data_IF_966212677130
#
_entry.id   IF_966212677130
#
_cell.length_a   1.000
_cell.length_b   1.000
_cell.length_c   1.000
_cell.angle_alpha   90.00
_cell.angle_beta   90.00
_cell.angle_gamma   90.00
#
_symmetry.space_group_name_H-M   'P 1'
#
loop_
_entity.id
_entity.type
_entity.pdbx_description
1 polymer ?
#
# COMPACT_ATOMS: atom_id res chain seq x y z
N UNK A 1 -21.65 -28.49 -0.22
CA UNK A 1 -20.22 -28.99 0.48
C UNK A 1 -20.47 -30.48 0.33
N UNK A 2 -21.51 -31.31 0.42
CA UNK A 2 -21.87 -32.90 0.96
C UNK A 2 -21.15 -33.15 0.14
N UNK A 3 -21.15 -32.67 -1.46
CA UNK A 3 -20.65 -33.64 -2.75
C UNK A 3 -19.21 -33.08 -2.98
N UNK A 4 -19.06 -34.07 -4.30
CA UNK A 4 -17.32 -34.07 -4.58
C UNK A 4 -17.32 -32.71 -5.54
N UNK A 5 -18.45 -32.04 -5.29
CA UNK A 5 -18.43 -30.57 -6.52
C UNK A 5 -16.95 -30.10 -6.41
N UNK A 6 -16.19 -29.55 -5.11
CA UNK A 6 -15.16 -29.01 -4.83
C UNK A 6 -13.79 -29.57 -5.19
N UNK A 7 -14.03 -30.59 -4.77
CA UNK A 7 -12.55 -31.64 -5.33
C UNK A 7 -12.08 -31.80 -6.90
N UNK A 8 -13.87 -31.90 -7.68
CA UNK A 8 -13.70 -31.73 -9.10
C UNK A 8 -13.20 -30.69 -9.89
N UNK A 9 -13.77 -29.69 -9.16
CA UNK A 9 -13.26 -27.96 -9.71
C UNK A 9 -12.06 -28.15 -9.62
N UNK A 10 -11.35 -28.43 -8.32
CA UNK A 10 -10.35 -28.10 -8.25
C UNK A 10 -9.26 -29.35 -8.73
N UNK A 11 -9.29 -30.53 -9.00
CA UNK A 11 -8.75 -31.15 -9.46
C UNK A 11 -8.63 -31.51 -11.04
N UNK A 12 -9.83 -31.99 -11.44
CA UNK A 12 -9.95 -31.67 -13.06
C UNK A 12 -10.48 -30.53 -13.94
N UNK A 13 -10.67 -29.53 -13.43
CA UNK A 13 -10.76 -27.90 -13.78
C UNK A 13 -9.62 -26.54 -13.80
N UNK A 14 -9.13 -26.84 -12.47
CA UNK A 14 -8.43 -25.57 -12.21
C UNK A 14 -7.46 -25.88 -13.02
N UNK A 15 -6.36 -26.90 -13.18
CA UNK A 15 -4.80 -26.88 -13.14
C UNK A 15 -5.45 -27.08 -15.16
N UNK A 16 -6.53 -26.89 -16.15
CA UNK A 16 -6.42 -27.01 -17.55
C UNK A 16 -6.73 -25.74 -17.77
N UNK A 17 -5.72 -25.07 -18.62
CA UNK A 17 -5.78 -23.71 -18.65
C UNK A 17 -7.38 -22.35 -19.57
N UNK A 18 -7.87 -23.61 -20.57
CA UNK A 18 -9.50 -23.26 -20.94
C UNK A 18 -10.16 -23.12 -20.19
N UNK A 19 -10.71 -23.61 -18.38
CA UNK A 19 -11.09 -23.57 -17.45
C UNK A 19 -10.89 -23.21 -16.40
N UNK A 20 -9.43 -22.83 -16.30
CA UNK A 20 -9.09 -22.25 -15.29
C UNK A 20 -9.34 -21.14 -14.66
N UNK A 21 -9.90 -20.32 -15.73
CA UNK A 21 -10.70 -18.55 -15.36
C UNK A 21 -12.14 -18.97 -14.56
N UNK A 22 -13.01 -19.57 -14.92
CA UNK A 22 -13.96 -19.88 -14.78
C UNK A 22 -14.42 -21.02 -13.41
N UNK A 23 -13.34 -21.76 -13.48
CA UNK A 23 -13.10 -22.84 -12.58
C UNK A 23 -12.68 -21.70 -11.27
N UNK A 24 -11.82 -21.07 -11.12
CA UNK A 24 -11.39 -20.41 -9.56
C UNK A 24 -12.59 -19.34 -9.79
N UNK A 25 -13.53 -18.00 -10.56
CA UNK A 25 -14.73 -17.47 -10.34
C UNK A 25 -15.39 -18.69 -9.32
N UNK A 26 -16.14 -19.92 -9.72
CA UNK A 26 -16.65 -20.70 -9.35
C UNK A 26 -16.37 -21.14 -7.74
N UNK A 27 -14.68 -21.41 -7.20
CA UNK A 27 -14.06 -21.06 -6.22
C UNK A 27 -14.08 -20.13 -5.45
N UNK A 28 -13.78 -18.67 -5.89
CA UNK A 28 -14.51 -17.78 -5.42
C UNK A 28 -16.06 -17.50 -4.82
N UNK A 29 -16.87 -17.86 -5.36
CA UNK A 29 -18.49 -17.95 -4.84
C UNK A 29 -18.59 -18.56 -3.84
N UNK A 30 -18.03 -19.91 -4.23
CA UNK A 30 -18.08 -20.57 -2.81
C UNK A 30 -17.27 -20.38 -1.82
N UNK A 31 -15.98 -19.66 -1.50
CA UNK A 31 -15.21 -19.22 -0.63
C UNK A 31 -16.19 -17.61 -0.15
N UNK A 32 -16.89 -17.36 -0.55
CA UNK A 32 -17.69 -16.33 -0.15
C UNK A 32 -18.95 -16.69 0.65
N UNK A 33 -19.27 -17.69 0.91
CA UNK A 33 -20.51 -18.30 1.38
C UNK A 33 -20.06 -18.58 3.09
N UNK A 34 -21.37 -17.78 3.80
CA UNK A 34 -20.93 -17.73 5.19
C UNK A 34 -21.83 -18.08 6.23
N UNK A 35 -21.63 -20.09 6.18
CA UNK A 35 -21.90 -20.78 6.82
C UNK A 35 -21.08 -21.71 7.76
N UNK A 36 -20.98 -21.34 9.48
CA UNK A 36 -20.57 -22.38 10.49
C UNK A 36 -20.46 -23.88 10.48
N UNK A 37 -21.40 -24.36 9.57
CA UNK A 37 -21.63 -25.93 9.31
C UNK A 37 -20.65 -26.67 8.78
N UNK A 38 -20.01 -25.98 8.59
CA UNK A 38 -18.77 -26.79 6.97
C UNK A 38 -17.43 -26.37 6.92
N UNK A 39 -17.01 -25.84 8.64
CA UNK A 39 -15.62 -25.41 8.57
C UNK A 39 -14.87 -26.37 7.84
N UNK A 40 -14.60 -27.42 8.10
CA UNK A 40 -13.62 -28.65 7.62
C UNK A 40 -13.69 -28.32 6.03
N UNK A 41 -14.59 -27.84 5.64
CA UNK A 41 -14.26 -28.10 4.00
C UNK A 41 -13.66 -26.86 3.24
N UNK A 42 -13.71 -25.70 3.91
CA UNK A 42 -14.03 -24.48 3.44
C UNK A 42 -11.80 -24.68 3.89
N UNK A 43 -11.23 -25.41 5.15
CA UNK A 43 -9.96 -25.76 4.88
C UNK A 43 -9.66 -26.36 4.09
N UNK A 44 -10.87 -27.32 3.46
CA UNK A 44 -9.93 -27.99 2.58
C UNK A 44 -9.59 -27.34 1.29
N UNK A 45 -10.96 -26.62 1.11
CA UNK A 45 -10.97 -25.88 -0.43
C UNK A 45 -10.18 -24.64 -0.40
N UNK A 46 -9.55 -24.41 0.33
CA UNK A 46 -8.04 -23.11 1.04
C UNK A 46 -7.33 -24.34 -0.04
N UNK A 47 -7.23 -25.35 1.31
CA UNK A 47 -5.69 -25.72 1.21
C UNK A 47 -5.29 -26.26 -0.11
N UNK A 48 -6.32 -27.16 -0.79
CA UNK A 48 -6.07 -28.08 -1.79
C UNK A 48 -6.13 -27.14 -3.42
N UNK A 49 -6.70 -25.80 -3.16
CA UNK A 49 -7.10 -24.68 -4.42
C UNK A 49 -5.35 -24.15 -4.11
N UNK A 50 -5.11 -23.64 -3.47
CA UNK A 50 -3.71 -23.24 -3.00
C UNK A 50 -2.59 -24.10 -3.50
N UNK A 51 -2.70 -25.69 -3.06
CA UNK A 51 -1.97 -26.61 -3.32
C UNK A 51 -1.63 -26.88 -5.00
N UNK A 52 -2.48 -26.45 -6.14
CA UNK A 52 -2.82 -26.69 -7.21
C UNK A 52 -2.48 -25.10 -7.68
N UNK A 53 -2.50 -23.87 -6.93
CA UNK A 53 -2.09 -22.73 -7.43
C UNK A 53 -0.24 -22.37 -6.88
N UNK A 54 0.51 -23.22 -6.06
CA UNK A 54 2.05 -23.00 -5.90
C UNK A 54 2.27 -24.09 -7.45
N UNK A 55 1.88 -25.08 -7.77
CA UNK A 55 1.81 -26.03 -9.17
C UNK A 55 2.13 -25.29 -10.39
N UNK A 56 0.98 -24.05 -10.65
CA UNK A 56 0.68 -23.41 -11.57
C UNK A 56 1.20 -22.05 -11.64
N UNK A 57 1.56 -20.77 -10.77
CA UNK A 57 2.57 -20.22 -10.48
C UNK A 57 2.89 -20.43 -9.46
N UNK A 58 4.87 -20.85 -9.78
CA UNK A 58 5.43 -20.70 -8.55
C UNK A 58 5.82 -19.41 -7.98
N UNK A 59 5.62 -19.01 -6.78
CA UNK A 59 6.26 -18.06 -5.57
C UNK A 59 6.73 -17.23 -5.80
N UNK A 60 8.20 -17.76 -6.59
CA UNK A 60 9.58 -17.39 -6.65
C UNK A 60 9.38 -16.05 -8.61
N UNK A 61 7.72 -16.56 -9.46
CA UNK A 61 7.23 -16.15 -10.35
C UNK A 61 7.41 -14.29 -10.07
N UNK A 62 7.63 -13.72 -10.87
CA UNK A 62 8.08 -12.14 -10.90
C UNK A 62 6.44 -12.22 -11.79
N UNK A 63 5.11 -12.12 -10.90
CA UNK A 63 4.11 -11.83 -10.84
C UNK A 63 3.78 -10.49 -11.71
N UNK A 64 4.20 -9.19 -11.53
CA UNK A 64 4.38 -8.00 -11.95
C UNK A 64 4.82 -7.99 -13.77
N UNK A 65 6.29 -8.46 -13.56
CA UNK A 65 6.40 -8.60 -14.98
C UNK A 65 5.74 -9.73 -16.23
N UNK A 66 5.03 -10.67 -15.58
CA UNK A 66 4.57 -11.85 -15.96
C UNK A 66 3.14 -11.05 -16.81
N UNK A 67 2.32 -10.24 -15.60
CA UNK A 67 1.42 -9.40 -16.01
C UNK A 67 1.25 -8.43 -17.28
N UNK A 68 2.83 -7.97 -17.05
CA UNK A 68 3.08 -6.73 -18.04
C UNK A 68 3.07 -7.63 -19.59
N UNK A 69 3.63 -8.74 -19.69
CA UNK A 69 3.81 -9.40 -20.90
C UNK A 69 2.47 -10.55 -21.04
N UNK A 70 1.59 -10.65 -20.05
CA UNK A 70 0.90 -11.80 -20.40
C UNK A 70 -0.53 -11.43 -21.53
N UNK A 71 -1.28 -12.29 -21.83
CA UNK A 71 -2.41 -11.80 -22.63
C UNK A 71 -3.68 -11.56 -21.84
N UNK A 72 -4.64 -11.61 -21.89
CA UNK A 72 -6.03 -11.28 -21.40
C UNK A 72 -6.42 -12.54 -20.92
N UNK A 73 -5.54 -13.71 -20.87
CA UNK A 73 -6.37 -14.78 -20.09
C UNK A 73 -5.40 -14.97 -19.10
N UNK A 74 -4.32 -14.66 -19.01
CA UNK A 74 -3.14 -14.75 -17.87
C UNK A 74 -3.59 -13.47 -16.74
N UNK A 75 -3.76 -12.54 -17.38
CA UNK A 75 -4.39 -10.67 -16.54
C UNK A 75 -5.94 -11.22 -16.07
N UNK A 76 -6.78 -11.68 -16.30
CA UNK A 76 -7.58 -12.38 -16.20
C UNK A 76 -7.32 -13.74 -14.86
N UNK A 77 -6.31 -14.36 -14.80
CA UNK A 77 -6.49 -15.23 -14.17
C UNK A 77 -5.82 -14.85 -12.64
N UNK A 78 -4.88 -13.38 -13.21
CA UNK A 78 -4.20 -12.59 -11.71
C UNK A 78 -5.22 -12.13 -11.23
N UNK A 79 -6.29 -11.34 -11.48
CA UNK A 79 -7.31 -10.84 -10.79
C UNK A 79 -7.99 -11.75 -9.93
N UNK A 80 -8.63 -12.87 -10.96
CA UNK A 80 -9.22 -14.00 -10.54
C UNK A 80 -8.53 -14.31 -9.23
N UNK A 81 -7.34 -14.77 -9.11
CA UNK A 81 -6.27 -15.13 -7.83
C UNK A 81 -6.60 -14.04 -6.96
N UNK A 82 -6.15 -12.40 -7.30
CA UNK A 82 -6.45 -11.72 -6.31
C UNK A 82 -8.16 -11.69 -5.35
N UNK A 83 -9.41 -11.59 -6.62
CA UNK A 83 -10.86 -12.03 -5.93
C UNK A 83 -10.58 -13.47 -5.05
N UNK A 84 -10.36 -14.34 -5.11
CA UNK A 84 -10.31 -15.80 -4.62
C UNK A 84 -9.94 -15.58 -2.98
N UNK A 85 -8.38 -15.14 -3.05
CA UNK A 85 -7.45 -15.09 -1.93
C UNK A 85 -8.19 -13.77 -0.89
N UNK A 86 -8.85 -12.40 -1.57
CA UNK A 86 -8.95 -11.55 -0.75
C UNK A 86 -10.81 -11.80 -0.30
N UNK A 87 -11.80 -12.39 -0.95
CA UNK A 87 -12.65 -13.37 -0.52
C UNK A 87 -12.68 -14.06 0.67
N UNK A 88 -11.73 -15.54 0.38
CA UNK A 88 -11.50 -16.32 0.98
C UNK A 88 -11.02 -15.90 2.86
N UNK A 89 -9.78 -14.78 2.82
CA UNK A 89 -9.29 -13.91 4.11
C UNK A 89 -9.92 -13.33 4.60
N UNK A 90 -11.04 -12.85 3.73
CA UNK A 90 -11.68 -12.04 4.58
C UNK A 90 -13.39 -12.75 5.39
N UNK A 91 -14.02 -13.56 4.71
CA UNK A 91 -14.59 -14.83 5.31
C UNK A 91 -14.06 -15.23 5.83
N UNK A 92 -13.02 -16.06 6.11
CA UNK A 92 -12.36 -17.13 6.69
C UNK A 92 -11.37 -17.33 7.05
N UNK A 93 -10.64 -16.09 7.35
CA UNK A 93 -9.29 -15.65 7.70
C UNK A 93 -8.65 -16.52 8.89
N UNK A 94 -10.20 -16.35 10.31
CA UNK A 94 -9.68 -17.44 11.10
C UNK A 94 -9.59 -18.88 10.85
N UNK A 95 -10.30 -18.91 10.31
CA UNK A 95 -9.48 -20.46 9.65
C UNK A 95 -8.16 -20.67 9.00
N UNK A 96 -8.18 -19.62 8.01
CA UNK A 96 -7.02 -19.78 7.71
C UNK A 96 -5.41 -19.43 8.88
N UNK A 97 -6.03 -19.16 9.75
CA UNK A 97 -4.65 -19.02 10.69
C UNK A 97 -4.51 -20.01 11.17
N UNK A 98 -5.36 -21.24 11.46
CA UNK A 98 -5.22 -22.60 11.60
C UNK A 98 -4.57 -23.20 10.66
N UNK A 99 -4.04 -23.04 9.42
CA UNK A 99 -3.38 -23.63 8.35
C UNK A 99 -1.79 -22.09 8.17
N UNK A 100 -1.08 -22.17 8.93
CA UNK A 100 0.18 -20.81 9.11
C UNK A 100 1.05 -21.46 7.89
N UNK A 101 1.13 -22.04 7.42
CA UNK A 101 2.21 -22.48 6.24
C UNK A 101 1.31 -21.85 4.91
N UNK A 102 -0.07 -22.52 4.66
CA UNK A 102 -1.04 -22.10 3.34
C UNK A 102 -1.12 -20.75 3.71
N UNK A 103 -1.29 -20.26 4.52
CA UNK A 103 -1.87 -18.46 5.10
C UNK A 103 -0.47 -18.20 4.28
N UNK A 104 0.96 -18.30 4.88
CA UNK A 104 1.69 -17.74 4.63
C UNK A 104 2.10 -17.52 3.34
N UNK A 105 1.93 -18.50 2.30
CA UNK A 105 1.84 -18.10 0.66
C UNK A 105 1.37 -17.40 0.07
N UNK A 106 -0.08 -17.68 0.71
CA UNK A 106 -1.81 -16.75 0.33
C UNK A 106 -1.25 -15.35 0.44
N UNK A 107 -0.49 -14.84 1.58
CA UNK A 107 -0.29 -13.62 1.47
C UNK A 107 0.74 -13.59 0.84
N UNK A 108 1.87 -14.41 0.98
CA UNK A 108 2.78 -13.71 -0.03
C UNK A 108 2.30 -13.68 -1.72
N UNK A 109 1.24 -14.62 -1.89
CA UNK A 109 0.69 -13.74 -3.34
C UNK A 109 0.08 -12.99 -3.29
N UNK A 110 -0.42 -12.24 -2.34
CA UNK A 110 -1.39 -11.17 -2.77
C UNK A 110 -0.50 -9.71 -2.32
N UNK A 111 1.02 -10.21 -1.71
CA UNK A 111 1.88 -8.91 -1.71
C UNK A 111 2.46 -8.90 -3.00
N UNK A 112 2.53 -10.23 -3.63
CA UNK A 112 3.13 -10.30 -5.29
C UNK A 112 2.05 -9.67 -5.81
N UNK A 113 1.16 -10.29 -5.99
CA UNK A 113 0.05 -9.33 -6.98
C UNK A 113 -0.26 -7.88 -6.35
N UNK A 114 0.21 -7.63 -5.63
CA UNK A 114 0.00 -6.03 -5.20
C UNK A 114 0.96 -5.02 -5.67
N UNK A 115 1.82 -5.91 -6.58
CA UNK A 115 2.93 -4.93 -7.37
C UNK A 115 2.46 -5.13 -8.51
N UNK A 116 1.44 -5.38 -8.72
CA UNK A 116 0.76 -5.63 -10.62
C UNK A 116 0.91 -3.69 -10.84
N UNK A 117 1.12 -3.36 -11.69
CA UNK A 117 0.46 -2.27 -12.10
C UNK A 117 -0.79 -1.67 -13.10
N UNK A 118 -1.83 -2.50 -11.91
CA UNK A 118 -3.18 -2.57 -12.10
C UNK A 118 -3.78 -1.53 -11.73
N UNK A 119 -4.78 -0.70 -11.57
CA UNK A 119 -5.36 0.07 -10.41
C UNK A 119 -6.78 -0.57 -10.18
N UNK A 120 -7.54 -1.84 -10.88
CA UNK A 120 -8.32 -2.06 -10.38
C UNK A 120 -7.92 -3.82 -9.18
N UNK A 121 -6.80 -4.39 -10.53
CA UNK A 121 -6.61 -5.65 -9.17
C UNK A 121 -5.56 -4.80 -7.89
N UNK A 122 -4.90 -3.42 -7.65
CA UNK A 122 -4.42 -3.04 -6.69
C UNK A 122 -6.01 -2.41 -5.13
N UNK A 123 -6.88 -2.09 -6.53
CA UNK A 123 -8.20 -1.75 -5.26
C UNK A 123 -8.62 -3.40 -4.55
N UNK A 124 -8.57 -4.21 -5.42
CA UNK A 124 -9.36 -5.28 -4.89
C UNK A 124 -8.00 -5.83 -3.47
N UNK A 125 -6.91 -5.77 -3.81
CA UNK A 125 -5.58 -6.16 -2.66
C UNK A 125 -5.95 -4.97 -1.46
N UNK A 126 -6.22 -3.97 -2.62
CA UNK A 126 -5.90 -2.78 -0.73
C UNK A 126 -7.00 -2.62 0.16
N UNK A 127 -8.57 -3.62 -0.22
CA UNK A 127 -9.47 -3.91 0.53
C UNK A 127 -9.35 -4.84 1.33
N UNK A 128 -8.32 -5.68 0.84
CA UNK A 128 -8.04 -7.00 2.23
C UNK A 128 -7.24 -6.29 3.11
N UNK A 129 -6.43 -5.43 2.50
CA UNK A 129 -4.91 -4.93 3.24
C UNK A 129 -5.36 -3.75 4.38
N UNK A 130 -6.40 -3.28 4.13
CA UNK A 130 -7.21 -2.17 4.84
C UNK A 130 -7.87 -2.51 5.92
N UNK A 131 -9.32 -4.35 5.26
CA UNK A 131 -9.51 -4.70 6.52
C UNK A 131 -9.01 -5.27 7.90
N UNK A 132 -7.45 -6.16 7.00
CA UNK A 132 -6.52 -7.02 8.15
C UNK A 132 -5.78 -5.90 8.48
N UNK A 133 -5.47 -4.90 8.28
CA UNK A 133 -4.77 -3.78 9.08
C UNK A 133 -5.68 -3.28 9.92
N UNK A 134 -7.12 -2.84 10.23
CA UNK A 134 -7.91 -2.03 10.61
C UNK A 134 -8.30 -3.49 12.38
N UNK A 135 -8.60 -5.11 11.65
CA UNK A 135 -8.60 -5.08 12.45
C UNK A 135 -7.43 -6.08 13.64
N UNK A 136 -6.08 -6.15 12.99
CA UNK A 136 -5.13 -6.05 13.89
C UNK A 136 -4.72 -4.70 14.49
N UNK A 137 -4.97 -3.02 14.57
CA UNK A 137 -5.14 -2.21 15.28
C UNK A 137 -6.78 -2.13 16.12
N UNK A 138 -7.31 -3.03 15.76
CA UNK A 138 -8.45 -2.67 16.69
C UNK A 138 -8.16 -3.86 17.97
N UNK A 139 -7.64 -4.98 18.32
CA UNK A 139 -7.04 -5.88 19.10
C UNK A 139 -6.18 -5.28 19.86
N UNK A 140 -4.94 -3.86 19.06
CA UNK A 140 -4.03 -3.35 20.35
C UNK A 140 -4.56 -2.48 21.60
N UNK A 141 -4.58 -3.06 22.70
CA UNK A 141 -5.06 -2.51 23.89
C UNK A 141 -4.45 -1.08 23.66
N UNK A 142 -5.99 -0.10 23.90
CA UNK A 142 -5.33 1.33 23.61
C UNK A 142 -4.86 2.05 25.19
N UNK A 143 -4.74 1.17 25.95
CA UNK A 143 -4.47 1.66 27.43
C UNK A 143 -3.27 1.25 27.71
N UNK A 144 -2.50 1.88 27.40
CA UNK A 144 -0.96 2.98 28.13
C UNK A 144 0.13 1.41 28.83
N UNK A 145 0.44 0.30 28.47
CA UNK A 145 1.91 -0.31 28.91
C UNK A 145 1.67 -1.49 27.64
N UNK A 146 3.16 -1.26 27.40
CA UNK A 146 3.95 -2.35 26.75
C UNK A 146 3.70 -3.20 27.24
N UNK A 147 2.83 -4.42 28.11
CA UNK A 147 2.76 -5.28 28.66
C UNK A 147 3.66 -6.18 27.71
N UNK A 148 4.65 -6.53 28.35
CA UNK A 148 5.58 -7.67 27.32
C UNK A 148 4.71 -8.98 27.58
N UNK A 149 3.28 -9.19 27.05
CA UNK A 149 3.11 -10.59 26.91
C UNK A 149 4.05 -11.32 26.01
N UNK A 150 4.45 -11.79 26.20
CA UNK A 150 5.43 -13.14 25.80
C UNK A 150 4.51 -14.02 25.47
N UNK A 151 3.64 -13.69 24.22
CA UNK A 151 2.14 -15.15 23.91
C UNK A 151 2.10 -14.45 22.35
N UNK A 152 1.97 -15.16 21.31
CA UNK A 152 2.45 -15.19 19.69
C UNK A 152 1.21 -13.82 20.03
N UNK A 153 1.24 -12.85 19.73
CA UNK A 153 0.49 -11.94 19.09
C UNK A 153 -0.80 -12.43 17.48
N UNK A 154 -1.59 -12.42 17.54
CA UNK A 154 -2.21 -12.43 15.72
C UNK A 154 -1.11 -11.46 15.10
N UNK A 155 -0.83 -10.68 15.50
CA UNK A 155 0.45 -9.59 14.84
C UNK A 155 1.44 -10.21 14.29
N UNK A 156 1.64 -11.00 15.62
CA UNK A 156 3.25 -12.06 15.08
C UNK A 156 3.32 -12.74 13.41
N UNK A 157 2.53 -13.19 13.56
CA UNK A 157 1.54 -13.98 12.16
C UNK A 157 2.41 -13.29 10.73
N UNK A 158 1.48 -12.30 10.84
CA UNK A 158 1.76 -11.37 9.84
C UNK A 158 2.63 -10.10 9.47
N UNK A 159 3.34 -10.10 10.79
CA UNK A 159 4.65 -9.00 10.79
C UNK A 159 5.65 -9.28 9.51
N UNK A 160 6.02 -10.08 8.50
CA UNK A 160 6.99 -10.62 7.51
C UNK A 160 6.16 -9.01 6.16
N UNK A 161 5.11 -9.73 6.10
CA UNK A 161 4.12 -9.35 5.51
C UNK A 161 3.28 -7.72 5.79
N UNK A 162 3.37 -7.72 6.64
CA UNK A 162 3.05 -5.84 6.81
C UNK A 162 3.85 -4.85 6.44
N UNK A 163 5.49 -5.52 7.05
CA UNK A 163 6.40 -4.92 6.67
C UNK A 163 6.87 -4.52 4.81
N UNK A 164 6.09 -5.60 4.06
CA UNK A 164 5.76 -5.57 2.68
C UNK A 164 5.00 -4.40 2.34
N UNK A 165 3.71 -4.94 2.53
CA UNK A 165 2.86 -4.09 2.42
C UNK A 165 3.10 -2.48 2.58
N UNK A 166 3.62 -2.15 3.62
CA UNK A 166 3.96 -0.68 4.38
C UNK A 166 4.92 -0.18 3.02
N UNK A 167 5.81 -1.26 2.53
CA UNK A 167 6.92 -0.81 1.23
C UNK A 167 6.05 -0.11 0.03
N UNK A 168 4.59 -1.15 -0.10
CA UNK A 168 4.18 -1.33 -1.39
C UNK A 168 2.79 0.03 -0.91
N UNK A 169 2.35 0.39 0.21
CA UNK A 169 2.01 1.81 0.05
C UNK A 169 2.25 2.80 -0.29
N UNK A 170 3.43 3.34 0.74
CA UNK A 170 4.69 3.99 0.35
C UNK A 170 5.21 4.49 -1.19
N UNK A 171 5.32 3.19 -1.59
CA UNK A 171 6.09 3.10 -2.71
C UNK A 171 5.03 3.80 -4.28
N UNK A 172 3.71 3.24 -3.52
CA UNK A 172 2.49 3.73 -4.52
C UNK A 172 1.16 4.63 -4.16
N UNK A 173 1.68 5.32 -3.33
CA UNK A 173 0.41 6.01 -2.45
C UNK A 173 0.00 7.00 -3.84
N UNK A 174 -1.06 7.24 -4.13
CA UNK A 174 -2.45 7.76 -4.68
C UNK A 174 -2.12 9.05 -4.70
N UNK A 175 -2.31 10.07 -5.25
CA UNK A 175 -2.50 11.42 -5.72
C UNK A 175 -3.26 11.85 -5.01
N UNK A 176 -2.84 13.08 -3.70
CA UNK A 176 -3.67 13.52 -2.80
C UNK A 176 -4.72 15.00 -3.16
N UNK A 177 -5.47 15.72 -3.16
CA UNK A 177 -6.24 16.44 -3.07
C UNK A 177 -5.82 17.68 -3.58
N UNK A 178 -4.64 17.77 -2.52
CA UNK A 178 -4.23 19.13 -2.14
C UNK A 178 -2.75 19.39 -2.99
N UNK A 179 -2.51 18.61 -4.26
CA UNK A 179 -1.35 18.20 -4.55
C UNK A 179 -1.72 18.63 -6.22
N UNK A 180 -1.37 20.42 -6.63
CA UNK A 180 -2.29 20.58 -8.10
C UNK A 180 -0.83 20.21 -9.21
N UNK A 181 0.49 20.21 -9.03
CA UNK A 181 1.35 20.15 -9.62
C UNK A 181 1.56 19.13 -10.24
N UNK A 182 1.58 18.00 -10.98
CA UNK A 182 1.63 16.98 -12.00
C UNK A 182 2.80 16.89 -12.91
N UNK A 183 3.34 15.87 -13.54
CA UNK A 183 3.82 15.29 -14.93
C UNK A 183 2.85 15.06 -15.68
N UNK A 184 2.61 15.27 -16.64
CA UNK A 184 1.67 15.01 -17.80
C UNK A 184 1.91 13.81 -18.52
N UNK A 185 0.86 13.51 -19.41
CA UNK A 185 1.76 12.45 -20.09
C UNK A 185 2.92 12.78 -21.23
N UNK A 186 3.24 14.09 -21.35
CA UNK A 186 4.25 14.30 -22.45
C UNK A 186 5.71 14.45 -21.49
N UNK A 187 5.45 14.50 -20.01
CA UNK A 187 6.70 14.66 -19.10
C UNK A 187 6.70 16.06 -18.66
N UNK A 188 5.75 17.21 -19.16
CA UNK A 188 5.57 17.95 -18.93
C UNK A 188 5.03 18.77 -17.51
N UNK A 189 5.71 19.45 -16.67
CA UNK A 189 4.70 20.07 -15.41
C UNK A 189 4.07 20.75 -15.27
N UNK A 190 2.75 20.65 -15.01
CA UNK A 190 1.39 21.11 -15.21
C UNK A 190 0.58 21.20 -14.26
N UNK A 191 -0.18 22.38 -14.32
CA UNK A 191 -1.62 22.16 -12.99
C UNK A 191 -2.79 21.44 -13.73
N UNK A 192 -2.75 20.82 -12.57
CA UNK A 192 -4.34 19.80 -13.10
C UNK A 192 -5.20 20.35 -11.64
N UNK A 193 -6.60 20.60 -12.19
CA UNK A 193 -7.80 21.41 -11.54
C UNK A 193 -8.79 20.46 -11.34
N UNK A 194 -8.90 19.63 -12.10
CA UNK A 194 -9.83 18.10 -12.22
C UNK A 194 -9.29 17.01 -11.28
N UNK A 195 -10.71 16.93 -10.30
CA UNK A 195 -10.83 15.78 -9.41
C UNK A 195 -11.34 14.66 -9.60
N UNK A 196 -10.48 13.55 -9.60
CA UNK A 196 -11.19 12.45 -9.68
C UNK A 196 -11.61 11.69 -8.53
N UNK A 197 -12.69 11.87 -8.79
CA UNK A 197 -13.54 11.27 -7.52
C UNK A 197 -13.01 9.69 -6.99
N UNK A 198 -12.66 8.66 -8.29
CA UNK A 198 -12.09 7.90 -7.69
C UNK A 198 -10.74 7.31 -7.52
N UNK A 199 -9.90 8.15 -7.84
CA UNK A 199 -8.66 8.92 -7.32
C UNK A 199 -8.44 9.43 -6.08
N UNK A 200 -9.70 9.91 -5.51
CA UNK A 200 -9.52 10.66 -4.34
C UNK A 200 -10.14 8.90 -3.45
N UNK A 201 -11.18 8.38 -3.47
CA UNK A 201 -11.03 7.52 -3.06
C UNK A 201 -9.84 6.40 -2.92
N UNK A 202 -9.33 6.21 -3.74
CA UNK A 202 -8.20 4.92 -3.59
C UNK A 202 -7.45 5.71 -2.62
N UNK A 203 -6.86 7.20 -3.04
CA UNK A 203 -6.23 7.63 -1.69
C UNK A 203 -6.49 8.07 -0.22
N UNK A 204 -7.73 8.09 0.13
CA UNK A 204 -7.85 7.71 0.93
C UNK A 204 -8.31 6.50 1.87
N UNK A 205 -8.39 5.13 0.83
CA UNK A 205 -8.00 4.00 1.55
C UNK A 205 -6.71 3.27 1.96
N UNK A 206 -5.83 3.80 0.81
CA UNK A 206 -4.24 4.15 1.07
C UNK A 206 -4.01 4.45 2.34
N UNK A 207 -4.25 5.59 2.10
CA UNK A 207 -4.14 6.73 3.80
C UNK A 207 -4.40 6.05 4.77
N UNK A 208 -5.99 5.30 4.97
CA UNK A 208 -6.33 4.94 5.92
C UNK A 208 -5.36 3.59 6.35
N UNK A 209 -5.36 3.06 5.53
CA UNK A 209 -4.35 1.39 5.73
C UNK A 209 -3.28 2.15 6.24
N UNK A 210 -2.21 2.71 5.48
CA UNK A 210 -1.02 3.49 6.12
C UNK A 210 -1.15 3.86 7.54
N UNK A 211 -1.99 4.59 7.62
CA UNK A 211 -1.93 4.67 9.31
C UNK A 211 -2.14 3.90 10.02
N UNK A 212 -3.13 2.82 9.85
CA UNK A 212 -2.98 1.99 10.56
C UNK A 212 -1.76 0.61 10.72
N UNK A 213 -1.21 0.68 9.51
CA UNK A 213 0.35 0.04 9.69
C UNK A 213 1.32 0.85 10.48
N UNK A 214 0.92 2.12 10.46
CA UNK A 214 2.03 2.75 10.87
C UNK A 214 1.70 2.95 12.99
N UNK A 215 0.37 2.94 12.87
CA UNK A 215 0.20 2.60 14.38
C UNK A 215 0.53 1.11 14.91
N UNK A 216 0.55 0.39 13.99
CA UNK A 216 1.23 -1.00 14.33
C UNK A 216 2.39 -1.29 14.46
N UNK A 217 3.21 -0.48 13.56
CA UNK A 217 4.62 -0.24 14.26
C UNK A 217 5.08 1.17 13.03
N UNK A 218 5.46 1.99 13.91
CA UNK A 218 5.62 3.29 13.42
C UNK A 218 7.46 3.19 13.46
N UNK A 219 8.20 2.95 13.77
CA UNK A 219 9.58 2.60 13.83
C UNK A 219 9.79 1.45 12.40
N UNK A 220 9.23 0.54 11.82
CA UNK A 220 9.23 0.18 10.31
C UNK A 220 8.94 1.03 9.77
N UNK A 221 7.73 2.04 9.66
CA UNK A 221 7.30 3.20 8.85
C UNK A 221 8.21 3.83 8.42
N UNK A 222 8.28 4.34 10.28
CA UNK A 222 9.84 6.14 9.77
C UNK A 222 11.11 5.29 8.94
N UNK A 223 11.75 3.85 9.06
CA UNK A 223 12.96 3.28 8.55
C UNK A 223 12.87 3.46 7.46
N UNK A 224 11.46 2.33 6.46
CA UNK A 224 11.01 2.44 5.27
C UNK A 224 10.95 3.86 4.58
N UNK A 225 10.62 4.90 5.26
CA UNK A 225 10.27 5.97 4.65
C UNK A 225 11.65 7.09 4.64
N UNK A 226 12.39 6.86 5.70
CA UNK A 226 13.56 7.30 5.71
C UNK A 226 14.75 6.67 4.64
N UNK A 227 14.63 5.55 4.70
CA UNK A 227 15.52 4.99 3.67
C UNK A 227 15.21 5.32 2.35
N UNK A 228 14.15 5.77 1.46
CA UNK A 228 13.67 5.68 0.50
C UNK A 228 13.94 7.38 0.12
N UNK A 229 13.68 7.76 1.14
CA UNK A 229 13.67 9.35 1.07
C UNK A 229 15.72 9.51 0.80
N UNK A 230 16.55 9.28 1.79
CA UNK A 230 18.05 8.59 0.89
C UNK A 230 18.30 8.26 -0.31
N UNK A 231 17.56 7.60 -0.52
CA UNK A 231 17.57 6.84 -1.82
C UNK A 231 17.40 7.68 -2.97
N UNK A 232 16.25 8.80 -2.27
CA UNK A 232 15.97 10.04 -3.29
C UNK A 232 17.33 11.13 -3.69
N UNK A 233 17.67 11.34 -2.49
CA UNK A 233 19.34 11.96 -1.88
C UNK A 233 19.88 11.90 -2.22
N UNK A 234 20.95 10.95 -2.62
CA UNK A 234 21.59 10.24 -2.82
C UNK A 234 21.54 9.87 -4.22
N UNK A 235 20.42 9.96 -4.78
CA UNK A 235 19.99 9.73 -6.46
C UNK A 235 20.02 8.34 -6.81
N UNK A 236 20.30 7.71 -6.55
CA UNK A 236 20.17 5.90 -6.91
C UNK A 236 18.57 5.87 -7.12
N UNK A 237 17.55 6.31 -6.47
CA UNK A 237 15.98 6.42 -6.90
C UNK A 237 15.49 7.16 -7.16
N UNK A 238 16.13 8.50 -7.76
CA UNK A 238 15.58 9.66 -8.00
C UNK A 238 14.66 9.53 -8.94
N UNK A 239 13.45 10.02 -8.97
CA UNK A 239 12.42 10.38 -10.00
C UNK A 239 11.73 11.32 -9.52
N UNK A 240 11.19 12.07 -10.58
CA UNK A 240 9.92 12.81 -10.25
C UNK A 240 8.36 12.00 -9.15
N UNK A 241 8.16 11.07 -9.92
CA UNK A 241 6.98 9.66 -9.72
C UNK A 241 7.24 9.26 -8.27
N UNK A 242 8.81 8.61 -8.30
CA UNK A 242 8.99 8.39 -7.08
C UNK A 242 9.55 9.65 -5.46
N UNK A 243 10.06 10.55 -5.55
CA UNK A 243 9.69 11.68 -4.69
C UNK A 243 8.84 12.18 -4.71
N UNK A 244 6.92 11.79 -5.34
CA UNK A 244 6.27 12.49 -4.94
C UNK A 244 5.29 11.40 -4.29
N UNK A 245 5.39 9.96 -4.99
CA UNK A 245 4.78 9.03 -4.24
C UNK A 245 5.19 9.00 -2.36
N UNK A 246 6.66 9.47 -2.36
CA UNK A 246 7.09 9.20 -1.04
C UNK A 246 6.64 10.28 -0.29
N UNK A 247 6.67 11.35 -0.85
CA UNK A 247 5.80 12.63 0.15
C UNK A 247 4.47 12.77 0.53
N UNK A 248 3.90 12.12 -0.74
CA UNK A 248 2.45 11.82 -0.41
C UNK A 248 2.17 11.09 0.86
N UNK A 249 2.90 9.71 0.84
CA UNK A 249 2.53 8.81 2.15
C UNK A 249 3.46 9.44 3.37
N UNK A 250 4.66 10.46 2.96
CA UNK A 250 4.78 10.80 4.65
C UNK A 250 3.73 12.00 5.10
N UNK A 251 3.10 12.81 4.09
CA UNK A 251 1.53 13.78 4.34
C UNK A 251 0.50 12.72 4.89
N UNK A 252 0.51 11.90 4.81
CA UNK A 252 -1.25 10.54 4.68
C UNK A 252 -0.66 10.47 6.05
N UNK A 253 0.45 10.34 6.90
CA UNK A 253 0.53 9.78 7.59
C UNK A 253 0.16 10.78 9.25
N UNK A 254 0.23 12.06 9.13
CA UNK A 254 -0.22 13.07 9.99
C UNK A 254 -1.02 12.80 10.62
N UNK A 255 -0.59 12.49 12.50
CA UNK A 255 -1.19 12.52 13.39
C UNK A 255 -1.07 10.76 13.38
N UNK A 256 -0.48 9.99 13.01
CA UNK A 256 -0.26 8.87 13.55
C UNK A 256 0.50 8.15 14.04
N UNK A 257 1.70 9.33 14.79
CA UNK A 257 3.00 9.20 15.44
C UNK A 257 2.71 10.01 16.90
N UNK A 258 3.34 9.90 17.79
CA UNK A 258 2.93 10.55 18.41
C UNK A 258 4.41 12.03 18.75
N UNK A 259 4.15 12.86 19.37
CA UNK A 259 4.62 14.45 19.14
C UNK A 259 5.91 14.37 18.86
N UNK A 260 6.92 13.89 19.62
CA UNK A 260 8.48 13.70 20.09
C UNK A 260 8.70 12.70 18.85
N UNK A 261 8.11 11.34 18.12
CA UNK A 261 8.55 10.49 17.32
C UNK A 261 8.59 11.66 16.11
N UNK A 262 7.10 12.16 16.16
CA UNK A 262 6.77 12.64 14.60
C UNK A 262 7.77 14.35 14.43
N UNK A 263 8.06 14.87 15.75
CA UNK A 263 8.87 16.08 15.62
C UNK A 263 10.74 15.67 15.23
N UNK A 264 10.85 14.53 15.67
CA UNK A 264 12.29 13.66 14.96
C UNK A 264 12.00 13.53 13.68
N UNK A 265 11.03 12.94 13.47
CA UNK A 265 10.97 12.43 11.65
C UNK A 265 10.79 13.47 10.77
N UNK A 266 9.87 14.27 11.03
CA UNK A 266 9.86 15.67 10.45
C UNK A 266 10.96 16.57 10.02
N UNK A 267 11.86 16.64 11.06
CA UNK A 267 13.01 17.30 11.37
C UNK A 267 13.75 17.03 9.94
N UNK A 268 14.04 15.54 10.03
CA UNK A 268 14.99 14.97 8.91
C UNK A 268 14.51 15.14 7.69
N UNK A 269 13.21 14.52 7.84
CA UNK A 269 12.18 14.55 6.11
C UNK A 269 12.66 15.85 5.39
N UNK A 270 12.20 17.53 6.42
CA UNK A 270 12.47 18.63 5.82
C UNK A 270 13.41 19.07 5.40
N UNK A 271 14.82 19.11 6.62
CA UNK A 271 16.41 18.77 6.12
C UNK A 271 16.60 18.18 4.42
N UNK A 272 16.08 17.03 4.43
CA UNK A 272 16.73 16.36 3.44
C UNK A 272 16.08 16.71 2.21
N UNK A 273 14.56 16.86 2.16
CA UNK A 273 13.89 17.79 1.16
C UNK A 273 14.42 19.31 0.78
N UNK A 274 14.82 19.85 1.59
CA UNK A 274 15.54 21.23 1.82
C UNK A 274 16.76 21.22 0.56
N UNK A 275 17.46 20.50 1.38
CA UNK A 275 19.03 19.91 1.06
C UNK A 275 19.00 18.95 -0.88
N UNK A 276 17.82 18.64 -0.68
CA UNK A 276 17.58 18.01 -2.27
C UNK A 276 16.91 19.23 -2.99
N UNK A 277 16.28 20.21 -2.54
CA UNK A 277 15.96 21.37 -3.50
C UNK A 277 17.02 22.04 -4.11
N UNK A 278 18.20 22.82 -2.91
CA UNK A 278 19.34 23.24 -2.75
C UNK A 278 19.97 22.26 -4.23
N UNK A 279 20.31 20.71 -3.94
CA UNK A 279 21.28 20.41 -4.78
C UNK A 279 20.69 20.20 -5.96
N UNK A 280 19.71 19.87 -6.88
CA UNK A 280 18.99 19.76 -7.52
C UNK A 280 18.50 21.02 -8.70
N UNK A 281 19.12 21.16 -9.87
CA UNK A 281 19.31 22.05 -10.88
C UNK A 281 17.87 22.54 -11.82
N UNK A 282 17.52 22.98 -12.25
CA UNK A 282 16.08 23.21 -13.21
C UNK A 282 15.06 23.60 -12.47
N UNK A 283 14.28 24.03 -13.55
CA UNK A 283 12.55 24.71 -12.92
C UNK A 283 12.39 23.82 -12.51
N UNK A 284 11.72 22.48 -12.98
CA UNK A 284 10.99 21.43 -12.82
C UNK A 284 10.98 20.86 -12.10
N UNK A 285 12.69 20.53 -11.68
CA UNK A 285 12.88 19.60 -10.55
C UNK A 285 12.54 20.55 -9.18
N UNK A 286 13.04 21.66 -9.12
CA UNK A 286 12.62 22.82 -8.27
C UNK A 286 11.19 22.69 -8.03
N UNK A 287 10.48 23.19 -8.55
CA UNK A 287 9.20 22.91 -8.58
C UNK A 287 8.66 21.22 -8.20
N UNK A 288 8.98 20.53 -8.57
CA UNK A 288 8.18 19.31 -8.25
C UNK A 288 8.61 19.25 -6.81
N UNK A 289 9.79 19.28 -6.24
CA UNK A 289 10.99 19.10 -4.67
C UNK A 289 9.79 20.56 -4.09
N UNK A 290 9.73 21.72 -4.27
CA UNK A 290 9.12 22.76 -3.62
C UNK A 290 7.38 22.19 -3.20
N UNK A 291 6.62 21.88 -4.43
CA UNK A 291 5.15 21.69 -4.07
C UNK A 291 5.72 20.21 -2.81
N UNK A 292 6.34 18.96 -3.23
CA UNK A 292 6.78 18.09 -2.15
C UNK A 292 6.35 18.53 -0.28
N UNK A 293 7.66 19.30 -0.65
CA UNK A 293 7.78 20.22 0.73
C UNK A 293 6.79 20.57 0.97
N UNK A 294 5.89 22.07 0.35
CA UNK A 294 4.30 22.64 0.85
C UNK A 294 3.60 21.78 1.13
N UNK A 295 3.36 20.48 0.67
CA UNK A 295 2.56 19.78 0.67
C UNK A 295 2.62 19.57 2.56
N UNK A 296 3.73 18.30 2.73
CA UNK A 296 4.30 17.71 3.88
C UNK A 296 4.02 18.71 4.84
N UNK A 297 4.44 19.97 4.83
CA UNK A 297 4.45 20.97 5.99
C UNK A 297 2.86 21.32 6.23
N UNK A 298 2.14 21.20 4.83
CA UNK A 298 1.02 21.90 4.94
C UNK A 298 -0.03 20.69 5.85
N UNK A 299 0.15 19.27 5.61
CA UNK A 299 -0.30 18.24 6.21
C UNK A 299 0.44 17.88 8.03
N UNK A 300 1.38 18.65 8.64
CA UNK A 300 1.82 18.39 10.42
C UNK A 300 1.42 20.12 10.61
N UNK A 301 0.20 20.52 11.28
CA UNK A 301 0.08 21.93 11.41
C UNK A 301 0.39 21.74 12.91
N UNK A 302 0.32 20.84 13.73
CA UNK A 302 1.16 20.46 14.75
C UNK A 302 2.33 21.13 15.00
N UNK A 303 3.58 20.30 14.52
CA UNK A 303 5.02 20.55 14.24
C UNK A 303 4.99 21.97 14.19
N UNK A 304 4.33 22.56 12.86
CA UNK A 304 4.37 23.95 12.64
C UNK A 304 3.99 24.78 13.97
N UNK A 305 3.29 24.73 14.47
CA UNK A 305 2.29 25.64 15.93
C UNK A 305 3.92 25.03 17.01
N UNK A 306 4.33 24.45 17.09
CA UNK A 306 5.55 24.30 18.14
C UNK A 306 6.70 24.63 18.08
N UNK A 307 7.08 25.21 16.76
CA UNK A 307 8.43 25.57 16.04
C UNK A 307 8.14 26.85 15.29
N UNK A 308 7.81 27.66 15.86
CA UNK A 308 8.10 29.20 15.49
C UNK A 308 8.60 29.49 14.13
N UNK A 309 10.59 29.35 14.60
CA UNK A 309 11.58 29.50 13.82
C UNK A 309 11.33 28.77 12.51
N UNK A 310 10.99 27.60 12.58
CA UNK A 310 10.87 26.43 11.44
C UNK A 310 9.32 27.01 10.77
N UNK A 311 8.30 27.35 11.28
CA UNK A 311 7.07 28.34 10.31
C UNK A 311 7.35 29.60 9.84
N UNK A 312 8.04 30.00 10.20
CA UNK A 312 8.98 31.34 10.15
C UNK A 312 9.76 30.93 7.80
N UNK A 313 10.63 30.05 8.54
CA UNK A 313 11.42 29.52 7.74
C UNK A 313 10.80 29.37 5.81
N UNK A 314 9.91 28.18 6.58
CA UNK A 314 8.66 27.68 5.52
C UNK A 314 7.72 28.94 4.82
N UNK A 315 7.21 29.83 5.55
CA UNK A 315 6.55 30.98 5.32
C UNK A 315 7.68 31.84 4.22
N UNK A 316 8.55 31.86 4.68
CA UNK A 316 9.20 32.60 3.76
C UNK A 316 9.86 32.09 2.35
N UNK A 317 10.24 30.80 2.42
CA UNK A 317 10.20 29.99 0.99
C UNK A 317 8.97 29.38 0.70
N UNK A 318 7.68 30.14 1.16
CA UNK A 318 6.12 29.99 0.53
C UNK A 318 6.62 31.29 -0.70
N UNK A 319 6.95 32.63 0.34
CA UNK A 319 7.10 34.06 -0.69
C UNK A 319 7.47 33.76 -1.60
N UNK A 320 9.14 33.03 -1.29
CA UNK A 320 10.38 32.61 -2.52
C UNK A 320 8.89 31.94 -3.66
N UNK A 321 8.68 30.95 -3.40
CA UNK A 321 7.83 29.95 -4.73
C UNK A 321 6.96 30.92 -4.97
N UNK A 322 6.12 31.70 -4.45
CA UNK A 322 5.30 32.92 -5.11
C UNK A 322 5.92 33.59 -5.80
N UNK A 323 6.98 34.06 -6.04
CA UNK A 323 7.92 35.08 -7.07
C UNK A 323 8.31 34.07 -8.29
N UNK A 324 8.32 32.16 -8.02
CA UNK A 324 8.55 31.62 -9.43
C UNK A 324 7.46 31.82 -10.63
N UNK A 325 8.04 31.83 -11.53
CA UNK A 325 6.96 31.88 -12.85
C UNK A 325 6.72 30.62 -13.45
N UNK A 326 6.80 29.47 -12.70
CA UNK A 326 6.34 28.29 -13.14
C UNK A 326 4.78 27.82 -12.57
N UNK A 327 4.23 27.41 -13.77
CA UNK A 327 2.80 26.53 -13.35
C UNK A 327 2.34 26.31 -12.15
N UNK A 328 1.71 26.60 -11.23
CA UNK A 328 1.05 25.50 -10.20
C UNK A 328 1.94 25.96 -9.06
N UNK A 329 2.97 26.49 -8.89
CA UNK A 329 3.58 26.84 -7.78
C UNK A 329 3.61 27.53 -7.13
N UNK A 330 2.64 28.83 -7.54
CA UNK A 330 1.96 30.17 -6.69
C UNK A 330 0.61 29.54 -6.13
N UNK A 331 0.11 28.80 -6.15
CA UNK A 331 -1.32 28.78 -5.96
C UNK A 331 -1.04 27.43 -4.67
#
# INVERSE_FOLDING_TARGET
FETNLIHTLIFKFLPVPMFRNVTLKCLTEIAGVTVSNYEEMFVTLFSQTMAELEVMLPLDTDIKTAYARGQDQEQNFIQNLALFLCTFLKEHGSLAEGQINVLRNALRYLVLISEVEDVEIFKICLEYWNSLASELYQEVPQGGGRSCFFGNSRQDLYQDVLNKVRYIMISRMAKPEEVLVVENDNGEVVREFMKDTDSINLYKNMRETLVYLTHLDYADTERIMTTKLQNQVNGTEWSWKNLNTLCWAIGSISGAMHEEDEKRFLVTVIKDLLGLCEQKRGKDNKAIIASNIMYVVGQYPRFLRAHWKFLKTVVNKLFEFMHETHDGVQD
#
